data_IF_088753545351
#
_entry.id   IF_088753545351
#
_cell.length_a   1.000
_cell.length_b   1.000
_cell.length_c   1.000
_cell.angle_alpha   90.00
_cell.angle_beta   90.00
_cell.angle_gamma   90.00
#
_symmetry.space_group_name_H-M   'P 1'
#
loop_
_entity.id
_entity.type
_entity.pdbx_description
1 polymer ?
#
# COMPACT_ATOMS: atom_id res chain seq x y z
N UNK A 1 -8.72 -16.92 33.03
CA UNK A 1 -8.22 -16.01 32.51
C UNK A 1 -7.69 -15.42 30.81
N UNK A 2 -9.31 -14.57 30.87
CA UNK A 2 -9.10 -15.03 29.12
C UNK A 2 -8.86 -13.54 28.64
N UNK A 3 -7.39 -13.35 28.27
CA UNK A 3 -6.02 -12.20 27.75
C UNK A 3 -7.29 -11.88 26.81
N UNK A 4 -7.32 -9.79 26.86
CA UNK A 4 -8.20 -9.54 25.94
C UNK A 4 -6.34 -9.29 24.74
N UNK A 5 -6.69 -9.79 23.80
CA UNK A 5 -5.44 -9.85 22.83
C UNK A 5 -5.87 -8.41 22.39
N UNK A 6 -4.89 -7.39 22.60
CA UNK A 6 -4.76 -6.20 21.96
C UNK A 6 -5.18 -6.26 20.57
N UNK A 7 -6.54 -5.81 19.90
CA UNK A 7 -6.57 -5.96 18.41
C UNK A 7 -5.00 -5.23 17.74
N UNK A 8 -5.01 -6.01 16.93
CA UNK A 8 -3.84 -5.75 16.32
C UNK A 8 -3.71 -4.60 15.63
N UNK A 9 -3.09 -3.83 14.87
CA UNK A 9 -2.99 -2.42 14.43
C UNK A 9 -2.77 -2.75 13.26
N UNK A 10 -4.25 -1.62 12.35
CA UNK A 10 -4.28 -2.02 10.85
C UNK A 10 -2.95 -1.60 10.29
N UNK A 11 -2.89 -2.59 8.99
CA UNK A 11 -1.94 -2.32 7.83
C UNK A 11 -2.30 -0.73 7.19
N UNK A 12 -1.73 0.26 7.32
CA UNK A 12 -1.87 1.10 5.99
C UNK A 12 -0.96 0.96 4.56
N UNK A 13 -2.26 0.77 3.68
CA UNK A 13 -1.78 0.42 2.39
C UNK A 13 -1.97 2.36 1.31
N UNK A 14 -0.99 2.76 1.26
CA UNK A 14 -0.36 3.57 0.54
C UNK A 14 -1.05 3.61 -1.15
N UNK A 15 -2.25 4.13 -1.36
CA UNK A 15 -2.14 4.11 -3.03
C UNK A 15 -1.81 5.82 -3.87
N UNK A 16 -0.08 5.50 -4.61
CA UNK A 16 0.17 7.17 -4.99
C UNK A 16 -0.36 7.68 -5.79
N UNK A 17 -0.31 8.69 -6.46
CA UNK A 17 -0.99 9.30 -7.09
C UNK A 17 -0.10 8.87 -8.89
N UNK A 18 -0.80 8.98 -10.18
CA UNK A 18 0.44 9.14 -11.18
C UNK A 18 1.46 9.87 -11.36
N UNK A 19 2.65 9.13 -11.92
CA UNK A 19 3.96 10.31 -11.58
C UNK A 19 4.36 9.69 -10.88
N UNK A 20 4.13 9.30 -9.38
CA UNK A 20 4.73 9.08 -8.13
C UNK A 20 5.45 7.41 -7.82
N UNK A 21 6.44 7.38 -7.15
CA UNK A 21 7.16 6.25 -7.56
C UNK A 21 7.21 6.14 -5.22
N UNK A 22 7.16 4.82 -5.59
CA UNK A 22 7.07 4.51 -3.73
C UNK A 22 7.89 5.35 -2.91
N UNK A 23 9.12 5.65 -3.57
CA UNK A 23 10.34 5.94 -2.52
C UNK A 23 9.84 7.26 -2.22
N UNK A 24 8.94 8.49 -2.55
CA UNK A 24 8.41 9.79 -2.70
C UNK A 24 7.07 9.73 -1.12
N UNK A 25 7.53 8.70 -1.03
CA UNK A 25 6.13 8.32 0.05
C UNK A 25 7.10 7.99 1.82
N UNK A 26 8.43 8.02 1.82
CA UNK A 26 8.94 7.44 2.88
C UNK A 26 9.19 8.41 3.83
N UNK A 27 8.36 9.29 4.14
CA UNK A 27 8.58 10.29 5.42
C UNK A 27 7.15 9.64 5.89
N UNK A 28 5.89 9.64 5.23
CA UNK A 28 4.47 9.10 6.08
C UNK A 28 4.89 7.86 6.16
N UNK A 29 5.65 6.73 5.26
CA UNK A 29 6.03 5.58 6.07
C UNK A 29 6.62 5.18 7.30
N UNK A 30 7.66 5.80 7.10
CA UNK A 30 8.62 6.18 8.35
C UNK A 30 7.80 6.22 9.82
N UNK A 31 6.93 7.44 9.82
CA UNK A 31 6.24 8.20 10.88
C UNK A 31 5.36 7.08 11.23
N UNK A 32 4.70 6.21 10.26
CA UNK A 32 3.78 5.18 10.99
C UNK A 32 4.15 4.40 11.90
N UNK A 33 5.23 3.90 10.21
CA UNK A 33 5.85 2.48 11.19
C UNK A 33 6.76 2.90 12.61
N UNK A 34 7.32 4.28 12.97
CA UNK A 34 7.68 4.50 14.32
C UNK A 34 6.90 4.58 14.95
N UNK A 35 5.09 4.35 15.30
CA UNK A 35 3.97 4.48 15.87
C UNK A 35 4.03 2.64 16.17
N UNK A 36 4.60 1.76 14.96
CA UNK A 36 3.99 0.58 15.30
C UNK A 36 3.29 -0.11 14.01
N UNK A 37 2.54 0.95 12.89
CA UNK A 37 1.46 0.46 12.02
C UNK A 37 2.74 -0.18 10.67
N UNK A 38 2.31 -1.77 10.59
CA UNK A 38 2.75 -1.99 9.58
C UNK A 38 1.90 -0.85 8.22
N UNK A 39 2.94 -0.67 7.15
CA UNK A 39 2.54 0.06 6.58
C UNK A 39 3.45 -0.43 4.96
N UNK A 40 2.63 -0.25 3.74
CA UNK A 40 3.08 -0.77 2.23
C UNK A 40 2.51 0.51 1.47
N UNK A 41 3.40 0.25 0.73
CA UNK A 41 3.11 1.31 -0.56
C UNK A 41 2.59 0.97 -2.00
N UNK A 42 1.87 0.74 -2.52
CA UNK A 42 1.69 0.26 -4.17
C UNK A 42 2.10 0.91 -5.21
N UNK A 43 3.33 -0.16 -5.44
CA UNK A 43 4.48 0.08 -6.92
C UNK A 43 3.56 -0.17 -8.71
N UNK A 44 2.48 0.73 -8.26
CA UNK A 44 1.89 1.53 -9.54
C UNK A 44 2.44 1.25 -10.53
N UNK A 45 2.39 0.49 -11.84
CA UNK A 45 3.34 -0.22 -13.08
C UNK A 45 3.07 1.41 -14.24
N UNK A 46 1.59 1.61 -13.48
CA UNK A 46 1.88 3.13 -14.87
C UNK A 46 2.96 3.76 -14.28
N UNK A 47 2.91 3.97 -12.72
CA UNK A 47 4.29 5.07 -12.09
C UNK A 47 5.53 4.19 -11.94
N UNK A 48 6.05 4.28 -13.40
CA UNK A 48 7.63 3.36 -13.22
C UNK A 48 8.69 4.47 -13.54
N UNK A 49 10.64 4.49 -13.08
CA UNK A 49 11.41 4.57 -13.63
C UNK A 49 11.56 3.92 -15.37
N UNK A 50 11.39 2.78 -15.36
CA UNK A 50 11.77 1.94 -16.56
C UNK A 50 10.45 2.16 -17.65
N UNK A 51 11.26 3.24 -18.69
CA UNK A 51 10.14 2.66 -19.82
C UNK A 51 9.60 0.79 -20.31
N UNK A 52 8.19 1.11 -20.46
CA UNK A 52 7.81 -0.29 -21.05
C UNK A 52 7.11 -0.10 -21.82
N UNK A 53 6.71 -0.50 -23.36
CA UNK A 53 5.85 -0.60 -24.09
C UNK A 53 5.14 -2.22 -24.82
N UNK A 54 3.95 -1.93 -24.69
CA UNK A 54 3.21 -1.20 -24.34
C UNK A 54 3.43 -0.87 -22.71
N UNK A 55 3.12 0.82 -22.79
CA UNK A 55 3.04 0.94 -20.96
C UNK A 55 1.41 0.37 -20.60
N UNK A 56 2.34 -0.13 -19.20
CA UNK A 56 0.97 -0.62 -18.15
C UNK A 56 -0.20 0.63 -18.24
N UNK A 57 -1.26 0.11 -17.66
CA UNK A 57 -2.52 0.81 -17.45
C UNK A 57 -3.06 0.50 -16.15
N UNK A 58 -4.19 0.88 -15.68
CA UNK A 58 -4.95 0.89 -14.93
C UNK A 58 -5.15 -0.63 -14.41
N UNK A 59 -5.07 -1.73 -15.74
CA UNK A 59 -5.59 -2.51 -14.90
C UNK A 59 -4.14 -3.24 -14.22
N UNK A 60 -3.15 -3.44 -14.53
CA UNK A 60 -1.76 -3.69 -13.95
C UNK A 60 -1.90 -3.32 -12.87
N UNK A 61 -2.27 -1.90 -12.26
CA UNK A 61 -2.06 -1.06 -11.06
C UNK A 61 -3.33 -1.62 -9.95
N UNK A 62 -4.41 -2.24 -10.48
CA UNK A 62 -5.30 -2.92 -10.10
C UNK A 62 -4.86 -3.82 -9.02
N UNK A 63 -3.96 -4.98 -10.08
CA UNK A 63 -3.39 -5.94 -9.78
C UNK A 63 -2.35 -5.83 -8.73
N UNK A 64 -1.26 -5.07 -8.94
CA UNK A 64 -0.49 -4.77 -7.73
C UNK A 64 -0.89 -4.62 -6.28
N UNK A 65 -2.23 -3.86 -6.56
CA UNK A 65 -3.22 -3.23 -5.53
C UNK A 65 -3.82 -4.84 -4.94
N UNK A 66 -4.58 -5.50 -5.47
CA UNK A 66 -5.04 -6.49 -5.33
C UNK A 66 -3.82 -7.85 -4.65
N UNK A 67 -3.18 -7.62 -4.70
CA UNK A 67 -1.84 -8.40 -4.64
C UNK A 67 -1.28 -7.65 -3.07
N UNK A 68 -1.06 -6.57 -2.84
CA UNK A 68 -0.81 -6.34 -1.83
C UNK A 68 -1.57 -6.45 -0.81
N UNK A 69 -2.98 -5.28 -0.96
CA UNK A 69 -4.37 -5.88 -0.12
C UNK A 69 -4.60 -6.91 0.40
N UNK A 70 -4.59 -8.43 -0.72
CA UNK A 70 -4.75 -9.50 -0.04
C UNK A 70 -3.34 -10.45 0.49
N UNK A 71 -2.37 -9.90 0.81
CA UNK A 71 -1.56 -10.24 1.54
C UNK A 71 -2.16 -9.83 3.58
N UNK A 72 -2.35 -8.77 3.59
CA UNK A 72 -3.06 -8.62 5.01
C UNK A 72 -4.63 -9.20 5.20
N UNK A 73 -5.64 -8.96 3.80
CA UNK A 73 -6.81 -9.34 4.27
C UNK A 73 -7.07 -10.89 4.29
N UNK A 74 -6.33 -11.80 3.61
CA UNK A 74 -5.95 -13.05 3.75
C UNK A 74 -5.90 -13.78 5.03
N UNK A 75 -5.06 -12.72 5.75
CA UNK A 75 -5.08 -13.28 7.49
C UNK A 75 -5.90 -12.45 8.44
N UNK A 76 -6.99 -12.11 7.87
CA UNK A 76 -7.88 -11.72 8.57
C UNK A 76 -7.59 -10.38 8.91
N UNK A 77 -6.56 -9.64 8.80
CA UNK A 77 -6.11 -8.34 8.82
C UNK A 77 -7.11 -7.03 8.52
N UNK A 78 -7.54 -6.10 9.61
CA UNK A 78 -8.11 -4.63 9.18
C UNK A 78 -6.77 -3.88 8.27
N UNK A 79 -7.16 -3.31 7.49
CA UNK A 79 -6.60 -2.53 6.33
C UNK A 79 -7.02 -1.41 6.39
N UNK A 80 -6.72 0.17 6.34
CA UNK A 80 -6.82 1.65 6.05
C UNK A 80 -6.15 1.75 4.81
N UNK A 81 -6.81 2.37 3.51
CA UNK A 81 -5.96 2.77 2.65
C UNK A 81 -6.04 4.09 2.12
N UNK A 82 -4.98 4.65 2.34
CA UNK A 82 -4.31 6.16 2.10
C UNK A 82 -4.21 6.29 0.60
N UNK A 83 -5.12 6.63 -0.22
CA UNK A 83 -5.06 7.27 -1.01
C UNK A 83 -4.94 8.80 -1.95
N UNK A 84 -4.15 8.93 -2.69
CA UNK A 84 -3.95 10.44 -3.51
C UNK A 84 -4.25 10.80 -4.73
N UNK A 85 -5.27 11.27 -5.20
CA UNK A 85 -5.09 11.61 -6.44
C UNK A 85 -5.60 10.85 -8.01
N UNK A 86 -4.60 9.92 -8.24
CA UNK A 86 -5.13 8.35 -9.09
C UNK A 86 -5.45 7.66 -8.27
N UNK A 87 -4.85 7.08 -7.26
CA UNK A 87 -4.85 5.99 -6.14
C UNK A 87 -5.77 6.38 -5.64
#
# INVERSE_FOLDING_TARGET
MTAVVAAARPALVIVPGNFSLPRFWSAIQRSFEAKGYPVEVIPLQSSREVRIDPAPGLADDVKEAQLLLNKHINQGKEVVMLMHSYG
#
